data_IF_448301424269
#
_entry.id   IF_448301424269
#
_cell.length_a   1.000
_cell.length_b   1.000
_cell.length_c   1.000
_cell.angle_alpha   90.00
_cell.angle_beta   90.00
_cell.angle_gamma   90.00
#
_symmetry.space_group_name_H-M   'P 1'
#
loop_
_entity.id
_entity.type
_entity.pdbx_description
1 polymer ?
#
# COMPACT_ATOMS: atom_id res chain seq x y z
N UNK A 1 21.16 0.54 -1.11
CA UNK A 1 21.60 1.23 0.38
C UNK A 1 21.30 2.82 -0.57
N UNK A 2 21.46 4.12 0.14
CA UNK A 2 21.64 4.97 -0.38
C UNK A 2 23.24 5.59 -0.87
N UNK A 3 23.44 6.33 -1.99
CA UNK A 3 24.32 6.28 -2.44
C UNK A 3 25.26 7.92 -2.02
N UNK A 4 25.92 8.08 -2.28
CA UNK A 4 26.79 9.49 -1.84
C UNK A 4 27.62 9.49 -0.45
N UNK A 5 27.62 10.81 0.47
CA UNK A 5 27.91 11.43 1.41
C UNK A 5 26.90 11.73 1.97
N UNK A 6 26.87 10.93 3.22
CA UNK A 6 25.96 11.67 4.63
C UNK A 6 26.21 12.86 5.10
N UNK A 7 24.83 13.25 5.22
CA UNK A 7 25.22 14.49 5.82
C UNK A 7 26.46 14.54 7.36
N UNK A 8 27.33 15.75 7.79
CA UNK A 8 28.22 15.73 8.85
C UNK A 8 28.13 17.39 9.37
N UNK A 9 28.45 17.06 10.43
CA UNK A 9 28.01 18.38 11.57
C UNK A 9 29.05 19.47 10.35
N UNK A 10 28.93 20.57 10.20
CA UNK A 10 29.82 21.39 9.64
C UNK A 10 30.86 22.31 10.82
N UNK A 11 31.91 22.13 10.66
CA UNK A 11 32.76 22.86 11.95
C UNK A 11 32.75 24.35 12.01
N UNK A 12 32.86 24.96 12.60
CA UNK A 12 33.05 25.99 13.13
C UNK A 12 31.87 27.34 12.91
N UNK A 13 30.71 26.72 12.63
CA UNK A 13 29.75 28.03 12.90
C UNK A 13 29.04 28.61 13.82
N UNK A 14 29.76 29.57 14.76
CA UNK A 14 29.30 30.28 15.43
C UNK A 14 28.33 31.38 14.48
N UNK A 15 27.18 31.35 14.06
CA UNK A 15 26.57 31.95 13.62
C UNK A 15 25.74 32.88 14.96
N UNK A 16 25.05 33.81 15.68
CA UNK A 16 24.61 34.55 16.35
C UNK A 16 22.97 34.85 16.18
N UNK A 17 22.26 33.54 16.22
CA UNK A 17 20.87 33.59 16.02
C UNK A 17 20.45 32.52 17.12
N UNK A 18 20.04 32.43 18.25
CA UNK A 18 19.29 31.95 18.99
C UNK A 18 17.98 31.54 18.73
N UNK A 19 17.07 32.46 18.07
CA UNK A 19 15.90 31.72 17.59
C UNK A 19 15.83 31.30 16.75
N UNK A 20 16.51 31.29 15.72
CA UNK A 20 16.84 29.91 14.57
C UNK A 20 17.20 28.61 15.02
N UNK A 21 17.65 29.14 15.81
CA UNK A 21 18.85 27.33 16.24
C UNK A 21 17.53 26.28 16.73
N UNK A 22 16.84 27.26 17.90
CA UNK A 22 15.47 26.54 18.51
C UNK A 22 14.86 26.21 17.47
N UNK A 23 14.02 26.95 16.64
CA UNK A 23 13.30 26.69 15.35
C UNK A 23 13.60 25.13 14.57
N UNK A 24 15.38 25.66 14.32
CA UNK A 24 15.63 23.93 13.69
C UNK A 24 15.82 22.79 14.02
N UNK A 25 16.04 22.71 15.74
CA UNK A 25 15.96 21.62 16.60
C UNK A 25 14.41 21.15 16.88
N UNK A 26 13.47 21.70 16.91
CA UNK A 26 12.07 21.80 17.23
C UNK A 26 11.83 21.11 15.35
N UNK A 27 12.20 21.40 14.27
CA UNK A 27 11.67 20.87 13.04
C UNK A 27 13.00 19.79 12.65
N UNK A 28 14.01 19.34 13.26
CA UNK A 28 14.84 18.05 13.00
C UNK A 28 14.21 17.09 14.35
N UNK A 29 13.81 17.30 15.32
CA UNK A 29 13.19 16.70 16.18
C UNK A 29 11.27 16.33 15.72
N UNK A 30 10.78 17.02 15.20
CA UNK A 30 9.52 16.80 14.66
C UNK A 30 9.56 15.80 13.28
N UNK A 31 10.37 15.76 12.23
CA UNK A 31 11.07 15.06 11.46
C UNK A 31 11.11 13.84 11.64
N UNK A 32 12.22 13.38 12.84
CA UNK A 32 12.29 12.15 13.24
C UNK A 32 11.07 11.20 14.22
N UNK A 33 10.16 12.55 15.34
CA UNK A 33 9.39 11.80 15.74
C UNK A 33 8.20 11.41 14.98
N UNK A 34 7.98 12.29 13.81
CA UNK A 34 7.08 11.54 12.87
C UNK A 34 7.30 10.04 12.09
N UNK A 35 9.08 10.63 11.42
CA UNK A 35 9.51 9.47 11.03
C UNK A 35 9.48 7.88 11.56
N UNK A 36 9.32 7.65 13.39
CA UNK A 36 9.26 6.93 14.18
C UNK A 36 7.94 6.60 14.31
N UNK A 37 6.88 7.61 14.09
CA UNK A 37 5.57 7.56 14.30
C UNK A 37 4.74 6.65 13.46
N UNK A 38 5.50 6.77 11.84
CA UNK A 38 4.98 6.37 10.54
C UNK A 38 5.67 4.92 10.05
N UNK A 39 4.84 4.18 9.18
CA UNK A 39 5.28 3.07 8.82
C UNK A 39 6.10 3.50 7.79
N UNK A 40 7.44 2.39 6.88
CA UNK A 40 8.13 2.63 6.40
C UNK A 40 7.58 3.36 4.87
N UNK A 41 7.81 4.54 4.28
CA UNK A 41 7.24 5.07 2.95
C UNK A 41 7.29 3.87 2.06
N UNK A 42 8.55 3.21 1.99
CA UNK A 42 8.29 1.88 0.79
C UNK A 42 7.18 1.36 0.77
N UNK A 43 6.91 0.98 2.05
CA UNK A 43 5.87 -0.02 2.19
C UNK A 43 4.52 0.46 1.89
N UNK A 44 4.24 2.01 2.38
CA UNK A 44 3.60 2.67 2.46
C UNK A 44 2.86 3.29 0.64
N UNK A 45 3.96 3.93 0.00
CA UNK A 45 3.63 3.23 -1.59
C UNK A 45 3.14 1.77 -2.02
N UNK A 46 3.71 0.72 -1.55
CA UNK A 46 3.68 -0.52 -1.93
C UNK A 46 1.76 -0.27 -1.47
N UNK A 47 1.16 -0.32 -0.90
CA UNK A 47 -0.30 -0.30 -0.21
C UNK A 47 -0.24 -1.63 -0.33
N UNK A 48 0.50 -2.47 0.08
CA UNK A 48 0.02 -4.03 -0.05
C UNK A 48 -0.92 -4.60 0.66
N UNK A 49 -1.32 -3.73 1.43
CA UNK A 49 -2.81 -4.23 2.82
C UNK A 49 -3.73 -3.74 1.86
N UNK A 50 -3.43 -2.70 1.35
CA UNK A 50 -4.97 -1.95 0.14
C UNK A 50 -5.30 -2.94 -1.27
N UNK A 51 -4.02 -3.71 -1.33
CA UNK A 51 -4.16 -5.27 -2.51
C UNK A 51 -5.06 -5.62 -1.99
N UNK A 52 -4.50 -6.74 -1.26
CA UNK A 52 -4.63 -7.82 -0.37
C UNK A 52 -6.51 -7.65 -0.10
N UNK A 53 -6.62 -6.47 0.65
CA UNK A 53 -8.48 -6.29 1.19
C UNK A 53 -9.12 -6.27 -0.18
N UNK A 54 -8.73 -5.33 -1.41
CA UNK A 54 -9.30 -5.57 -2.63
C UNK A 54 -9.51 -6.87 -3.18
N UNK A 55 -8.54 -7.56 -2.81
CA UNK A 55 -8.17 -8.84 -3.58
C UNK A 55 -9.24 -9.85 -3.10
N UNK A 56 -9.39 -9.93 -1.68
CA UNK A 56 -10.40 -10.26 -0.69
C UNK A 56 -11.75 -10.43 -1.27
N UNK A 57 -12.42 -8.84 -1.17
CA UNK A 57 -13.68 -8.11 -1.48
C UNK A 57 -13.96 -8.76 -2.96
N UNK A 58 -13.00 -8.50 -4.18
CA UNK A 58 -13.19 -9.02 -5.25
C UNK A 58 -13.29 -10.38 -5.37
N UNK A 59 -12.93 -11.13 -4.81
CA UNK A 59 -12.71 -12.48 -5.06
C UNK A 59 -13.88 -12.85 -3.96
N UNK A 60 -14.68 -12.52 -2.89
CA UNK A 60 -15.59 -12.90 -2.29
C UNK A 60 -16.82 -13.50 -2.98
N UNK A 61 -17.20 -13.10 -4.62
CA UNK A 61 -18.07 -13.49 -5.22
C UNK A 61 -17.99 -15.59 -5.75
N UNK A 62 -16.86 -15.70 -5.87
CA UNK A 62 -15.84 -16.84 -5.92
C UNK A 62 -15.97 -17.92 -4.20
N UNK A 63 -16.48 -17.33 -3.06
CA UNK A 63 -16.10 -18.26 -2.14
C UNK A 63 -18.06 -18.49 -1.81
N UNK A 64 -18.26 -20.12 -2.56
CA UNK A 64 -19.75 -20.46 -1.85
C UNK A 64 -20.16 -20.90 -0.78
N UNK A 65 -20.86 -20.88 -0.17
CA UNK A 65 -21.45 -20.98 1.19
C UNK A 65 -22.60 -21.71 1.20
N UNK A 66 -22.18 -23.19 2.10
CA UNK A 66 -22.63 -24.70 1.55
C UNK A 66 -22.85 -25.20 3.02
N UNK A 67 -24.09 -25.22 3.08
CA UNK A 67 -25.09 -25.86 4.56
C UNK A 67 -24.48 -27.10 4.59
N UNK A 68 -23.62 -27.41 5.44
CA UNK A 68 -23.59 -29.25 5.99
C UNK A 68 -24.49 -29.71 6.93
N UNK A 69 -25.04 -30.84 6.94
CA UNK A 69 -25.98 -31.44 8.14
C UNK A 69 -25.40 -32.18 9.03
N UNK A 70 -23.74 -32.20 8.88
CA UNK A 70 -22.83 -32.40 10.02
C UNK A 70 -21.79 -31.50 10.81
N UNK A 71 -21.43 -30.88 9.92
CA UNK A 71 -20.32 -30.04 10.69
C UNK A 71 -21.04 -28.42 10.14
N UNK A 72 -21.93 -27.87 10.13
CA UNK A 72 -22.33 -26.87 10.26
C UNK A 72 -22.23 -25.91 8.50
N UNK A 73 -21.41 -24.99 8.45
CA UNK A 73 -20.95 -24.44 7.37
C UNK A 73 -19.29 -24.71 6.54
N UNK A 74 -19.53 -25.43 5.21
CA UNK A 74 -18.51 -25.18 4.45
C UNK A 74 -18.38 -23.90 3.55
N UNK A 75 -17.32 -23.99 3.10
CA UNK A 75 -16.87 -22.71 2.11
C UNK A 75 -16.01 -23.34 1.13
N UNK A 76 -16.71 -23.39 -0.75
CA UNK A 76 -16.24 -24.11 -1.87
C UNK A 76 -15.60 -23.12 -2.66
N UNK A 77 -14.87 -23.30 -3.38
CA UNK A 77 -14.04 -22.64 -4.12
C UNK A 77 -14.65 -22.43 -5.54
N UNK A 78 -15.59 -21.00 -6.05
CA UNK A 78 -16.05 -20.95 -7.01
C UNK A 78 -15.50 -20.56 -8.65
N UNK A 79 -14.29 -20.87 -8.52
CA UNK A 79 -13.33 -20.73 -9.65
C UNK A 79 -13.98 -22.09 -10.78
N UNK A 80 -13.88 -21.68 -12.14
CA UNK A 80 -14.61 -22.94 -13.26
C UNK A 80 -13.75 -24.09 -13.01
N UNK A 81 -14.10 -25.24 -12.98
CA UNK A 81 -13.82 -26.13 -12.66
C UNK A 81 -13.09 -26.66 -11.52
N UNK A 82 -13.36 -26.28 -10.23
CA UNK A 82 -12.75 -26.46 -9.15
C UNK A 82 -14.05 -27.13 -8.33
N UNK A 83 -13.55 -28.09 -7.57
CA UNK A 83 -14.59 -28.56 -6.86
C UNK A 83 -14.44 -28.09 -4.93
N UNK A 84 -12.90 -27.90 -4.67
CA UNK A 84 -12.05 -27.40 -3.27
C UNK A 84 -13.22 -27.34 -2.22
N UNK A 85 -13.59 -27.72 -1.11
CA UNK A 85 -14.21 -27.02 0.15
C UNK A 85 -12.92 -27.23 1.29
N UNK A 86 -13.68 -26.31 2.15
CA UNK A 86 -12.74 -25.87 3.15
C UNK A 86 -13.62 -24.93 4.53
N UNK A 87 -13.71 -25.41 5.49
CA UNK A 87 -14.06 -25.26 6.86
C UNK A 87 -14.15 -23.44 7.00
N UNK A 88 -13.54 -23.01 6.83
CA UNK A 88 -13.35 -21.39 6.98
C UNK A 88 -13.32 -20.35 5.17
N UNK A 89 -13.80 -19.53 5.60
CA UNK A 89 -14.00 -18.79 3.81
C UNK A 89 -12.34 -18.18 3.91
N UNK A 90 -11.42 -17.78 4.70
CA UNK A 90 -10.25 -17.81 4.76
C UNK A 90 -9.29 -18.60 3.56
N UNK A 91 -9.64 -19.68 4.11
CA UNK A 91 -8.83 -21.30 2.87
C UNK A 91 -9.24 -21.04 1.52
N UNK A 92 -10.34 -20.53 1.41
CA UNK A 92 -10.59 -20.18 0.23
C UNK A 92 -10.14 -18.93 -0.45
N UNK A 93 -9.83 -18.04 0.19
CA UNK A 93 -9.51 -16.60 -0.19
C UNK A 93 -8.11 -17.32 -0.63
N UNK A 94 -7.03 -17.80 0.55
CA UNK A 94 -5.81 -18.18 0.19
C UNK A 94 -5.79 -19.48 -0.90
N UNK A 95 -6.42 -19.79 -0.92
CA UNK A 95 -6.58 -21.04 -2.24
C UNK A 95 -7.09 -20.69 -3.62
N UNK A 96 -7.51 -19.55 -3.59
CA UNK A 96 -7.84 -18.51 -4.79
C UNK A 96 -6.78 -18.10 -5.27
N UNK A 97 -6.22 -17.32 -4.52
CA UNK A 97 -4.68 -16.79 -4.77
C UNK A 97 -3.60 -17.46 -5.11
N UNK A 98 -3.38 -18.71 -4.27
CA UNK A 98 -2.50 -19.57 -4.68
C UNK A 98 -2.47 -20.64 -5.93
N UNK A 99 -3.67 -20.84 -6.31
CA UNK A 99 -4.30 -21.81 -7.40
C UNK A 99 -5.03 -21.70 -8.72
N UNK A 100 -5.87 -19.99 -8.66
CA UNK A 100 -6.47 -19.12 -9.62
C UNK A 100 -5.87 -18.06 -9.50
N UNK A 101 -4.45 -17.78 -9.47
CA UNK A 101 -3.95 -16.94 -9.39
C UNK A 101 -4.58 -15.84 -11.22
N UNK A 102 -4.81 -15.79 -11.71
CA UNK A 102 -5.50 -15.52 -12.78
C UNK A 102 -6.45 -14.31 -12.64
N UNK A 103 -7.44 -14.86 -11.91
CA UNK A 103 -8.54 -14.42 -10.88
C UNK A 103 -8.38 -13.42 -10.06
N UNK A 104 -7.29 -14.33 -9.17
CA UNK A 104 -6.73 -13.01 -8.02
C UNK A 104 -5.94 -11.85 -8.70
N UNK A 105 -5.21 -11.82 -9.95
CA UNK A 105 -4.33 -10.69 -10.97
C UNK A 105 -5.47 -9.67 -11.47
N UNK A 106 -6.77 -10.68 -11.94
CA UNK A 106 -7.83 -9.59 -12.86
C UNK A 106 -8.54 -8.41 -11.87
N UNK A 107 -8.71 -9.60 -10.36
CA UNK A 107 -9.30 -8.87 -10.02
C UNK A 107 -8.32 -7.22 -9.04
N UNK A 108 -7.08 -7.20 -9.05
CA UNK A 108 -6.47 -6.59 -8.52
C UNK A 108 -5.82 -5.50 -9.43
N UNK A 109 -5.94 -5.93 -10.71
CA UNK A 109 -5.30 -5.41 -12.12
C UNK A 109 -5.55 -3.51 -12.00
N UNK A 110 -6.83 -3.25 -12.00
CA UNK A 110 -7.17 -1.83 -12.17
C UNK A 110 -6.55 -1.24 -10.57
N UNK A 111 -6.63 -1.75 -9.92
CA UNK A 111 -6.09 -0.95 -8.21
C UNK A 111 -5.11 -0.83 -8.50
N UNK A 112 -4.10 -1.66 -9.23
CA UNK A 112 -2.82 -1.76 -9.11
C UNK A 112 -2.22 -0.63 -10.02
N UNK A 113 -2.81 -0.48 -11.31
CA UNK A 113 -3.15 0.83 -11.93
C UNK A 113 -3.57 1.93 -11.69
N UNK A 114 -4.49 2.01 -10.89
CA UNK A 114 -4.69 3.42 -9.97
C UNK A 114 -3.51 3.53 -8.96
N UNK A 115 -2.81 3.09 -8.12
CA UNK A 115 -1.73 2.73 -7.38
C UNK A 115 -0.53 3.26 -7.85
N UNK A 116 -0.01 2.75 -9.23
CA UNK A 116 1.18 3.12 -9.79
C UNK A 116 0.82 4.64 -9.92
N UNK A 117 -0.46 5.25 -11.03
CA UNK A 117 -0.67 6.42 -11.59
C UNK A 117 -0.61 7.59 -10.16
N UNK A 118 -1.18 7.11 -9.07
CA UNK A 118 -1.09 7.96 -7.91
C UNK A 118 0.28 8.45 -7.26
N UNK A 119 1.07 6.99 -7.30
CA UNK A 119 2.29 7.09 -6.79
C UNK A 119 3.24 7.97 -7.42
N UNK A 120 3.13 8.12 -8.86
CA UNK A 120 3.73 8.36 -10.00
C UNK A 120 3.12 10.53 -9.68
N UNK A 121 1.86 10.32 -9.95
CA UNK A 121 1.44 11.81 -10.34
C UNK A 121 2.02 12.65 -8.49
N UNK A 122 1.91 11.71 -7.85
CA UNK A 122 2.02 12.24 -5.99
C UNK A 122 3.48 12.72 -5.52
N UNK A 123 4.87 11.89 -6.18
CA UNK A 123 5.80 12.11 -6.65
C UNK A 123 6.65 13.66 -6.94
N UNK A 124 7.07 14.38 -6.29
CA UNK A 124 7.57 15.86 -6.95
C UNK A 124 8.71 15.47 -7.50
N UNK A 125 9.37 14.54 -7.59
CA UNK A 125 10.33 14.39 -8.39
C UNK A 125 10.65 13.29 -9.20
N UNK A 126 8.99 13.20 -9.88
CA UNK A 126 8.64 12.40 -11.10
C UNK A 126 9.27 12.90 -12.36
N UNK A 127 9.95 11.86 -13.06
CA UNK A 127 10.43 12.41 -14.79
C UNK A 127 9.34 13.02 -15.52
N UNK A 128 9.46 14.21 -15.38
CA UNK A 128 8.61 14.63 -16.37
C UNK A 128 7.84 16.09 -16.17
N UNK A 129 8.43 16.64 -14.97
CA UNK A 129 7.94 17.95 -14.28
C UNK A 129 6.55 17.52 -13.49
N UNK A 130 6.04 18.95 -13.19
CA UNK A 130 4.88 19.17 -12.31
C UNK A 130 3.53 18.22 -13.82
N UNK A 131 2.77 17.74 -13.24
CA UNK A 131 1.69 17.36 -14.34
C UNK A 131 0.75 18.75 -14.81
N UNK A 132 1.07 18.62 -16.10
CA UNK A 132 -0.02 19.87 -16.78
C UNK A 132 -1.48 19.34 -16.61
N UNK A 133 -1.58 17.92 -16.76
CA UNK A 133 -3.38 17.76 -16.14
C UNK A 133 -3.86 17.96 -14.71
N UNK A 134 -2.98 18.41 -13.97
CA UNK A 134 -3.89 19.09 -12.46
C UNK A 134 -4.34 20.69 -12.63
N UNK A 135 -5.02 21.27 -13.44
CA UNK A 135 -5.18 22.28 -13.66
C UNK A 135 -6.83 21.71 -12.77
N UNK A 136 -7.12 21.71 -11.39
CA UNK A 136 -8.28 21.71 -10.92
C UNK A 136 -8.84 23.02 -11.54
N UNK A 137 -10.18 23.32 -12.25
CA UNK A 137 -10.88 24.20 -12.95
C UNK A 137 -11.90 24.50 -11.55
N UNK A 138 -11.77 25.17 -10.57
CA UNK A 138 -12.76 25.99 -9.38
C UNK A 138 -13.98 26.16 -10.54
N UNK A 139 -14.93 25.64 -9.62
CA UNK A 139 -16.58 25.56 -10.34
C UNK A 139 -16.99 26.44 -9.26
#
# INVERSE_FOLDING_TARGET
>A
EPKGFRHVRAEGKRSDVSNSAAEWEKKLDSHWQDRLSRQDPLEVMTAKDKLDAAAVEALDPFVRKIRDEKYGWKYGCGAKGCTKLFHAAEYVHKHLKLKHPELAMEATTKMREDIYFQNYMSDPDAPGGQPLMQQFVPK
#
